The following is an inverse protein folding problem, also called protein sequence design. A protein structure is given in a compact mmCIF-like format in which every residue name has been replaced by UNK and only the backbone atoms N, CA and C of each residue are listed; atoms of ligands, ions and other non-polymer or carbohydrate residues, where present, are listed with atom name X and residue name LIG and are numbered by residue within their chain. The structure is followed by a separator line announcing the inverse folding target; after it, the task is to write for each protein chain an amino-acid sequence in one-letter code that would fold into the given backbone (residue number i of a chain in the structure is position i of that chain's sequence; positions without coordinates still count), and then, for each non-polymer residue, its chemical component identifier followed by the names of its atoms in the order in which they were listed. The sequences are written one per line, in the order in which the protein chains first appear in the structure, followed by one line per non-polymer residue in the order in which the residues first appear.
data_IF_002075151947
#
_entry.id   IF_002075151947
#
_cell.length_a   1.000
_cell.length_b   1.000
_cell.length_c   1.000
_cell.angle_alpha   90.00
_cell.angle_beta   90.00
_cell.angle_gamma   90.00
#
_symmetry.space_group_name_H-M   'P 1'
#
loop_
_entity.id
_entity.type
_entity.pdbx_description
1 polymer ?
#
# COMPACT_ATOMS: atom_id res chain seq x y z
N UNK A 1 -3.12 1.51 30.49
CA UNK A 1 -3.47 2.60 29.03
C UNK A 1 -2.14 1.97 27.90
N UNK A 2 -3.26 1.06 27.10
CA UNK A 2 -2.13 0.42 26.20
C UNK A 2 -1.45 1.14 24.92
N UNK A 3 -0.20 1.91 24.89
CA UNK A 3 -0.32 2.29 23.92
C UNK A 3 -1.19 2.44 22.83
N UNK A 4 -1.77 3.22 21.42
CA UNK A 4 -2.04 2.75 20.25
C UNK A 4 -1.24 1.89 19.21
N UNK A 5 -1.14 0.88 19.41
CA UNK A 5 -0.25 0.05 18.48
C UNK A 5 -0.05 0.90 16.96
N UNK A 6 1.01 1.28 16.73
CA UNK A 6 1.11 2.13 15.06
C UNK A 6 2.39 0.70 14.60
N UNK A 7 1.30 0.05 13.40
CA UNK A 7 2.05 -0.84 12.26
C UNK A 7 3.17 -0.18 11.63
N UNK A 8 4.53 -0.93 11.66
CA UNK A 8 5.46 -0.86 11.18
C UNK A 8 5.79 -0.83 9.31
N UNK A 9 4.70 -1.93 9.25
CA UNK A 9 4.89 -2.39 7.74
C UNK A 9 3.37 -2.55 7.54
N UNK A 10 2.60 -2.25 6.47
CA UNK A 10 1.42 -2.11 5.90
C UNK A 10 1.64 -2.89 4.35
N UNK A 11 0.95 -3.92 4.20
CA UNK A 11 0.30 -4.15 2.72
C UNK A 11 -0.80 -3.84 2.01
N UNK A 12 -0.89 -2.89 0.99
CA UNK A 12 -1.87 -2.35 0.03
C UNK A 12 -2.12 -4.38 -0.83
N UNK A 13 -3.16 -4.15 -0.34
CA UNK A 13 -4.27 -5.50 -1.11
C UNK A 13 -5.52 -4.74 -1.41
N UNK A 14 -6.25 -5.35 -3.00
CA UNK A 14 -7.50 -5.37 -3.05
C UNK A 14 -8.09 -6.02 -2.00
N UNK A 15 -8.92 -5.88 -1.81
CA UNK A 15 -10.16 -6.63 -0.52
C UNK A 15 -11.53 -6.27 -0.60
N UNK A 16 -11.71 -7.82 -0.86
CA UNK A 16 -13.43 -7.90 -0.93
C UNK A 16 -14.04 -7.50 0.00
N UNK A 17 -13.48 -7.38 1.66
CA UNK A 17 -14.67 -7.20 2.90
C UNK A 17 -13.50 -6.43 3.77
N UNK A 18 -14.10 -5.53 3.94
CA UNK A 18 -13.41 -4.61 4.73
C UNK A 18 -13.43 -2.87 3.88
N UNK A 19 -12.80 -1.83 5.30
CA UNK A 19 -13.52 -0.45 4.81
C UNK A 19 -11.95 0.28 4.21
N UNK A 20 -10.96 -0.28 4.68
CA UNK A 20 -9.66 0.03 3.75
C UNK A 20 -8.80 -1.03 2.96
N UNK A 21 -8.46 -0.85 2.16
CA UNK A 21 -7.59 -2.07 1.21
C UNK A 21 -5.95 -2.17 1.69
N UNK A 22 -5.78 -2.19 2.66
CA UNK A 22 -4.36 -2.43 3.92
C UNK A 22 -5.00 -2.67 4.99
N UNK A 23 -3.40 -4.05 4.91
CA UNK A 23 -3.38 -4.64 6.24
C UNK A 23 -1.84 -4.44 6.79
N UNK A 24 -1.93 -4.75 7.82
CA UNK A 24 -0.78 -5.02 8.92
C UNK A 24 -0.10 -6.08 8.08
N UNK A 25 1.53 -6.07 7.56
CA UNK A 25 2.14 -7.07 7.53
C UNK A 25 3.29 -7.42 8.59
N UNK A 26 3.13 -6.37 9.27
CA UNK A 26 3.72 -7.47 10.88
C UNK A 26 3.35 -9.03 11.38
N UNK A 27 4.04 -9.99 11.44
CA UNK A 27 4.12 -11.10 11.83
C UNK A 27 3.39 -11.47 13.28
N UNK A 28 3.53 -10.52 14.18
CA UNK A 28 2.69 -10.26 15.74
C UNK A 28 1.55 -9.26 15.24
N UNK A 29 1.14 -8.74 14.43
CA UNK A 29 0.37 -7.95 14.08
C UNK A 29 -0.23 -8.30 12.77
N UNK A 30 -1.33 -9.27 12.21
CA UNK A 30 -1.63 -9.33 11.39
C UNK A 30 -3.34 -8.87 11.47
N UNK A 31 -3.40 -7.57 10.75
CA UNK A 31 -5.20 -7.48 10.41
C UNK A 31 -5.55 -6.07 10.07
N UNK A 32 -6.56 -5.66 9.40
CA UNK A 32 -6.77 -4.45 8.93
C UNK A 32 -6.58 -3.40 9.34
N UNK A 33 -6.08 -2.27 9.06
CA UNK A 33 -5.57 -1.11 9.32
C UNK A 33 -6.42 0.03 8.66
N UNK A 34 -6.79 0.74 9.91
CA UNK A 34 -7.62 2.43 9.62
C UNK A 34 -6.40 3.40 9.53
N UNK A 35 -6.27 3.51 8.42
CA UNK A 35 -5.82 4.81 7.53
C UNK A 35 -5.99 6.11 8.41
N UNK A 36 -7.14 6.53 8.51
CA UNK A 36 -7.67 7.59 9.11
C UNK A 36 -6.61 7.93 10.17
N UNK A 37 -6.58 6.80 10.96
CA UNK A 37 -6.08 6.64 12.31
C UNK A 37 -4.49 6.67 12.50
N UNK A 38 -3.63 6.13 11.19
CA UNK A 38 -2.59 6.41 10.93
C UNK A 38 -2.23 8.15 10.45
N UNK A 39 -2.94 9.22 10.20
CA UNK A 39 -2.92 10.66 9.83
C UNK A 39 -2.83 10.75 8.28
N UNK A 40 -3.45 9.56 7.71
CA UNK A 40 -3.64 9.47 6.11
C UNK A 40 -4.47 10.15 5.50
N UNK A 41 -4.42 11.33 4.60
CA UNK A 41 -5.37 11.94 4.28
C UNK A 41 -6.63 11.36 3.26
N UNK A 42 -7.46 11.94 4.00
CA UNK A 42 -9.17 11.48 3.08
C UNK A 42 -9.15 11.27 2.07
N UNK A 43 -8.47 11.91 1.34
CA UNK A 43 -8.69 12.31 -0.13
C UNK A 43 -7.79 10.59 -0.85
N UNK A 44 -6.49 10.30 0.08
CA UNK A 44 -5.78 9.30 -0.56
C UNK A 44 -6.52 8.00 -0.30
N UNK A 45 -7.40 8.14 1.12
CA UNK A 45 -8.02 7.07 1.83
C UNK A 45 -9.47 6.65 0.55
N UNK A 46 -10.13 8.05 0.42
CA UNK A 46 -10.83 7.78 -0.86
C UNK A 46 -10.66 7.13 -2.01
N UNK A 47 -9.44 7.61 -2.63
CA UNK A 47 -9.03 6.97 -3.99
C UNK A 47 -8.74 5.81 -3.91
N UNK A 48 -7.83 5.14 -2.54
CA UNK A 48 -7.85 3.79 -2.27
C UNK A 48 -9.36 2.92 -2.59
N UNK A 49 -10.00 3.58 -1.67
CA UNK A 49 -11.42 3.14 -1.59
C UNK A 49 -12.37 3.07 -3.22
N UNK A 50 -12.24 3.81 -4.06
CA UNK A 50 -12.31 4.08 -5.14
C UNK A 50 -11.50 2.95 -6.38
N UNK A 51 -10.19 3.08 -6.07
CA UNK A 51 -9.50 1.43 -6.79
C UNK A 51 -9.57 0.48 -6.48
N UNK A 52 -10.69 0.11 -4.94
CA UNK A 52 -10.79 -1.50 -4.67
C UNK A 52 -12.02 -1.59 -4.99
N UNK A 53 -12.78 -0.58 -5.38
CA UNK A 53 -13.98 -0.65 -5.89
C UNK A 53 -14.14 -1.30 -7.34
N UNK A 54 -13.69 -0.63 -7.97
CA UNK A 54 -13.23 -1.32 -9.23
C UNK A 54 -13.23 -2.76 -9.16
N UNK A 55 -12.51 -2.99 -8.36
CA UNK A 55 -11.77 -4.55 -8.24
C UNK A 55 -12.81 -5.20 -7.96
N UNK A 56 -13.87 -5.08 -7.08
CA UNK A 56 -15.07 -5.68 -6.06
C UNK A 56 -16.16 -5.32 -7.29
N UNK A 57 -16.13 -4.58 -7.99
CA UNK A 57 -17.41 -4.37 -9.01
C UNK A 57 -16.88 -5.76 -10.42
N UNK A 58 -15.72 -5.99 -10.54
CA UNK A 58 -15.37 -7.22 -11.09
C UNK A 58 -15.25 -8.52 -10.75
N UNK A 59 -15.47 -8.44 -9.47
CA UNK A 59 -16.03 -9.62 -8.34
C UNK A 59 -17.52 -10.43 -8.97
N UNK A 60 -18.20 -9.73 -9.59
CA UNK A 60 -19.57 -9.75 -10.11
C UNK A 60 -19.09 -10.72 -11.44
N UNK A 61 -18.16 -11.02 -12.17
CA UNK A 61 -17.73 -11.00 -13.14
C UNK A 61 -16.50 -12.43 -13.38
N UNK A 62 -16.42 -12.87 -11.61
CA UNK A 62 -15.14 -14.20 -11.58
C UNK A 62 -13.84 -13.59 -11.47
N UNK A 63 -13.63 -12.19 -10.80
CA UNK A 63 -12.50 -11.35 -10.81
C UNK A 63 -12.06 -10.87 -12.39
N UNK A 64 -12.88 -11.46 -13.07
CA UNK A 64 -12.61 -11.23 -14.29
C UNK A 64 -12.60 -9.31 -14.98
N UNK A 65 -11.17 -8.75 -15.12
CA UNK A 65 -11.50 -7.73 -16.11
C UNK A 65 -11.74 -8.00 -17.17
N UNK A 66 -12.72 -6.92 -18.00
CA UNK A 66 -13.42 -7.08 -19.17
C UNK A 66 -12.24 -6.81 -20.27
N UNK A 67 -10.97 -6.33 -20.00
CA UNK A 67 -9.40 -6.58 -20.68
C UNK A 67 -8.27 -6.87 -19.82
N UNK A 68 -6.71 -7.42 -20.38
CA UNK A 68 -6.24 -7.21 -19.34
C UNK A 68 -5.36 -6.28 -19.55
N UNK A 69 -5.81 -4.86 -20.58
CA UNK A 69 -5.39 -3.39 -20.48
C UNK A 69 -6.52 -2.73 -19.61
N UNK A 70 -7.07 -3.18 -18.83
CA UNK A 70 -8.19 -2.49 -17.94
C UNK A 70 -7.61 -2.94 -16.86
N UNK A 71 -6.98 -4.59 -16.51
CA UNK A 71 -6.41 -5.23 -15.43
C UNK A 71 -4.76 -4.74 -14.91
N UNK A 72 -4.64 -3.81 -16.42
CA UNK A 72 -2.88 -3.50 -16.07
C UNK A 72 -2.90 -1.63 -15.58
N UNK A 73 -4.02 -1.03 -16.02
CA UNK A 73 -4.37 0.56 -15.55
C UNK A 73 -4.63 -0.01 -14.03
N UNK A 74 -5.74 -0.68 -13.55
CA UNK A 74 -5.79 -0.95 -12.24
C UNK A 74 -4.81 -1.42 -11.53
N UNK A 75 -3.55 -2.54 -12.27
CA UNK A 75 -2.97 -2.49 -10.94
C UNK A 75 -1.64 -1.51 -10.91
N UNK A 76 -1.30 -0.63 -12.42
CA UNK A 76 -0.79 0.87 -12.23
C UNK A 76 -1.27 1.50 -11.45
N UNK A 77 -2.67 2.07 -11.33
CA UNK A 77 -3.00 3.16 -10.64
C UNK A 77 -3.14 2.55 -9.33
N UNK A 78 -3.62 0.97 -8.50
CA UNK A 78 -2.88 0.97 -7.53
C UNK A 78 -1.49 0.98 -7.46
N UNK A 79 -0.55 0.99 -7.86
CA UNK A 79 0.69 0.98 -7.45
C UNK A 79 1.45 2.38 -7.25
N UNK A 80 0.61 2.99 -7.92
CA UNK A 80 0.58 4.55 -7.83
C UNK A 80 0.09 5.15 -6.15
N UNK A 81 -0.88 4.42 -6.01
CA UNK A 81 -1.56 4.81 -4.37
C UNK A 81 -0.92 4.65 -3.72
N UNK A 82 0.11 3.60 -3.64
CA UNK A 82 0.82 2.22 -2.50
C UNK A 82 2.23 3.56 -2.33
N UNK A 83 2.11 4.55 -3.43
CA UNK A 83 3.71 5.29 -3.46
C UNK A 83 3.12 6.81 -3.02
N UNK A 84 2.14 6.91 -3.25
CA UNK A 84 1.48 7.94 -2.51
C UNK A 84 1.06 7.85 -0.77
N UNK A 85 0.94 6.69 -0.55
CA UNK A 85 0.65 5.88 0.57
C UNK A 85 2.28 6.38 1.56
N UNK A 86 2.99 5.57 1.02
CA UNK A 86 4.61 5.34 1.59
C UNK A 86 5.47 6.55 1.33
N UNK A 87 4.88 8.06 0.65
CA UNK A 87 4.79 8.99 1.15
C UNK A 87 4.65 9.61 2.04
N UNK A 88 3.01 9.41 2.64
CA UNK A 88 2.33 10.18 3.82
C UNK A 88 3.06 9.28 4.84
N UNK A 89 3.30 7.95 4.69
CA UNK A 89 3.67 7.22 5.87
C UNK A 89 5.33 6.91 5.49
N UNK A 90 6.32 7.67 5.97
CA UNK A 90 7.57 7.27 5.52
C UNK A 90 8.06 6.71 6.31
N UNK A 91 7.47 6.61 7.74
CA UNK A 91 8.24 5.73 8.77
C UNK A 91 7.69 4.15 8.67
N UNK A 92 6.49 3.84 7.68
CA UNK A 92 5.64 3.19 7.94
C UNK A 92 6.36 2.05 6.24
N UNK A 93 7.02 0.64 6.51
CA UNK A 93 7.34 0.08 5.00
C UNK A 93 6.05 -0.12 4.22
N UNK A 94 5.37 -0.07 3.27
CA UNK A 94 4.70 -0.12 2.15
C UNK A 94 4.93 -0.97 1.31
N UNK A 95 4.31 -1.93 0.98
CA UNK A 95 4.24 -3.14 0.19
C UNK A 95 2.98 -3.11 -0.74
N UNK A 96 3.22 -3.37 -2.35
CA UNK A 96 1.49 -3.81 -2.83
C UNK A 96 1.85 -5.62 -3.40
N UNK A 97 0.60 -5.69 -2.94
CA UNK A 97 0.95 -7.87 -2.92
C UNK A 97 0.49 -7.77 -4.53
N UNK A 98 -0.05 -7.37 -5.35
CA UNK A 98 -0.04 -7.91 -7.15
C UNK A 98 1.23 -7.25 -7.48
N UNK A 99 2.45 -6.71 -7.07
CA UNK A 99 4.03 -6.24 -7.47
C UNK A 99 4.56 -7.84 -7.73
N UNK A 100 4.78 -8.12 -8.16
CA UNK A 100 5.89 -9.27 -8.71
C UNK A 100 7.56 -8.94 -7.46
N UNK A 101 7.40 -8.36 -6.58
CA UNK A 101 8.46 -7.72 -6.13
C UNK A 101 8.20 -7.71 -4.69
N UNK A 102 8.54 -8.14 -3.70
CA UNK A 102 7.94 -8.48 -2.25
C UNK A 102 8.67 -7.25 -1.42
N UNK A 103 9.81 -6.50 -2.15
CA UNK A 103 10.72 -5.56 -1.45
C UNK A 103 9.40 -4.19 -1.07
N UNK A 104 9.20 -3.35 0.05
CA UNK A 104 8.70 -2.09 0.18
C UNK A 104 9.26 -1.60 -0.99
N UNK A 105 8.29 -0.05 -0.55
CA UNK A 105 8.51 0.58 -2.05
C UNK A 105 9.27 1.48 -1.77
N UNK A 106 9.50 1.71 -0.47
CA UNK A 106 11.09 2.66 -0.08
C UNK A 106 12.04 2.63 -0.46
N UNK A 107 12.05 0.71 -0.67
CA UNK A 107 13.68 0.69 -0.85
C UNK A 107 13.57 0.55 -2.64
N UNK A 108 12.87 0.58 -3.24
CA UNK A 108 12.72 0.49 -4.66
C UNK A 108 13.01 2.09 -5.21
N UNK A 109 12.44 2.90 -4.73
CA UNK A 109 13.02 4.13 -4.35
C UNK A 109 14.31 4.31 -4.08
N UNK A 110 15.43 3.50 -5.12
CA UNK A 110 16.83 3.70 -4.95
C UNK A 110 17.77 4.35 -3.90
N UNK A 111 18.30 3.39 -2.86
CA UNK A 111 19.08 4.33 -1.60
C UNK A 111 19.04 5.31 -1.85
N UNK A 112 18.26 6.46 -0.48
CA UNK A 112 19.29 7.40 -0.84
C UNK A 112 20.73 7.55 -0.73
N UNK A 113 21.05 8.25 -1.25
CA UNK A 113 22.53 8.42 -1.62
C UNK A 113 22.75 9.49 -0.38
N UNK A 114 22.94 8.90 0.64
CA UNK A 114 24.13 9.54 1.19
C UNK A 114 24.96 10.74 0.44
N UNK A 115 25.49 11.42 1.20
CA UNK A 115 26.49 11.77 0.71
C UNK A 115 27.54 11.66 1.16
N UNK A 116 28.52 10.71 0.27
CA UNK A 116 29.50 9.81 0.70
C UNK A 116 30.83 10.87 1.57
N UNK A 117 30.46 10.78 2.63
CA UNK A 117 31.64 11.58 3.36
C UNK A 117 32.05 10.34 3.55
N UNK A 118 33.22 9.49 3.27
CA UNK A 118 34.53 8.53 3.42
C UNK A 118 34.74 9.42 4.26
N UNK A 119 35.09 8.78 5.44
CA UNK A 119 36.36 9.11 6.28
C UNK A 119 37.45 8.86 6.25
N UNK A 120 38.70 9.22 6.08
CA UNK A 120 40.23 8.55 6.36
C UNK A 120 40.72 8.61 4.96
N UNK A 121 41.89 8.72 4.95
CA UNK A 121 42.94 8.88 5.80
C UNK A 121 44.22 9.54 5.05
#
# INVERSE_FOLDING_TARGET
MEEPYRPVALRVMAEHVGEDPVWDSDPDHMGQVDLASLGVSEDLIARLNAWNDEFISTALTDFEFSSPDAEERWRRTGLELAYELQNQLPDVEISYFDDEDDRPLRQRRGPFRAPHNSPRL
#
